data_IF_341952153239
#
_entry.id   IF_341952153239
#
_cell.length_a   1.000
_cell.length_b   1.000
_cell.length_c   1.000
_cell.angle_alpha   90.00
_cell.angle_beta   90.00
_cell.angle_gamma   90.00
#
_symmetry.space_group_name_H-M   'P 1'
#
loop_
_entity.id
_entity.type
_entity.pdbx_description
1 polymer ?
#
# COMPACT_ATOMS: atom_id res chain seq x y z
N UNK A 1 -18.02 13.91 5.51
CA UNK A 1 -17.06 12.28 5.75
C UNK A 1 -15.98 13.37 6.68
N UNK A 2 -16.31 12.30 7.65
CA UNK A 2 -14.92 13.09 8.80
C UNK A 2 -13.70 12.75 8.18
N UNK A 3 -12.77 13.63 8.60
CA UNK A 3 -11.13 13.64 8.45
C UNK A 3 -10.34 12.30 8.64
N UNK A 4 -11.14 11.53 10.09
CA UNK A 4 -10.96 10.33 10.18
C UNK A 4 -10.99 9.23 9.58
N UNK A 5 -12.77 9.36 9.10
CA UNK A 5 -13.27 8.31 8.00
C UNK A 5 -12.74 8.74 6.53
N UNK A 6 -11.95 9.94 5.79
CA UNK A 6 -11.46 9.91 4.87
C UNK A 6 -9.90 8.99 5.06
N UNK A 7 -8.96 9.32 6.04
CA UNK A 7 -7.92 9.09 6.45
C UNK A 7 -7.90 7.51 6.33
N UNK A 8 -8.82 6.57 6.85
CA UNK A 8 -9.19 5.11 7.17
C UNK A 8 -9.44 5.29 5.91
N UNK A 9 -9.94 5.40 5.23
CA UNK A 9 -10.19 5.21 3.30
C UNK A 9 -9.67 4.92 2.90
N UNK A 10 -8.12 6.17 2.87
CA UNK A 10 -7.16 6.28 2.29
C UNK A 10 -6.32 4.77 2.44
N UNK A 11 -5.92 4.47 4.04
CA UNK A 11 -5.42 3.65 3.89
C UNK A 11 -6.23 1.84 3.78
N UNK A 12 -7.29 2.19 3.84
CA UNK A 12 -7.73 1.37 2.60
C UNK A 12 -7.63 1.00 1.41
N UNK A 13 -7.69 2.13 0.43
CA UNK A 13 -7.43 2.08 -0.42
C UNK A 13 -6.15 1.70 -1.21
N UNK A 14 -4.66 2.02 -0.21
CA UNK A 14 -3.32 1.94 -0.42
C UNK A 14 -3.50 0.32 -0.27
N UNK A 15 -3.90 0.08 1.09
CA UNK A 15 -3.89 -2.20 1.47
C UNK A 15 -4.52 -2.24 0.30
N UNK A 16 -5.29 -2.09 -0.50
CA UNK A 16 -5.85 -2.69 -1.25
C UNK A 16 -4.77 -2.71 -3.15
N UNK A 17 -4.30 -1.88 -3.08
CA UNK A 17 -3.38 -1.95 -3.86
C UNK A 17 -2.10 -2.53 -3.99
N UNK A 18 -1.69 -2.80 -2.65
CA UNK A 18 -0.26 -3.28 -2.30
C UNK A 18 -0.27 -4.83 -2.63
N UNK A 19 -2.20 -5.03 -2.10
CA UNK A 19 -2.58 -6.51 -3.07
C UNK A 19 -2.62 -7.14 -4.21
N UNK A 20 -2.94 -5.92 -4.75
CA UNK A 20 -2.98 -5.98 -6.29
C UNK A 20 -1.35 -6.49 -7.30
N UNK A 21 -1.05 -5.25 -6.38
CA UNK A 21 0.65 -5.20 -6.86
C UNK A 21 1.28 -6.78 -6.35
N UNK A 22 1.40 -7.12 -5.27
CA UNK A 22 1.66 -8.27 -4.79
C UNK A 22 1.23 -10.17 -5.67
N UNK A 23 0.08 -9.64 -5.84
CA UNK A 23 -0.52 -10.42 -6.37
C UNK A 23 0.17 -10.70 -7.85
N UNK A 24 0.05 -9.57 -8.80
CA UNK A 24 0.75 -9.55 -10.23
C UNK A 24 2.27 -9.68 -10.26
N UNK A 25 2.73 -9.30 -8.95
CA UNK A 25 4.59 -9.89 -8.97
C UNK A 25 4.58 -11.45 -8.72
N UNK A 26 3.39 -12.18 -8.21
CA UNK A 26 3.73 -13.98 -8.08
C UNK A 26 2.98 -14.36 -9.68
N UNK A 27 2.24 -13.65 -10.03
CA UNK A 27 1.62 -13.65 -11.76
C UNK A 27 2.48 -13.94 -12.57
N UNK A 28 3.88 -12.71 -11.88
CA UNK A 28 5.10 -12.73 -13.06
C UNK A 28 6.00 -13.51 -12.67
N UNK A 29 6.43 -14.09 -11.66
CA UNK A 29 7.43 -14.88 -11.16
C UNK A 29 7.28 -16.10 -11.38
N UNK A 30 5.85 -16.44 -11.78
CA UNK A 30 5.27 -17.72 -12.02
C UNK A 30 5.23 -18.27 -13.53
N UNK A 31 5.26 -17.25 -14.27
CA UNK A 31 5.66 -17.46 -15.75
C UNK A 31 7.06 -17.45 -15.95
N UNK A 32 8.29 -16.73 -15.01
CA UNK A 32 8.93 -16.60 -15.09
C UNK A 32 9.78 -15.57 -16.20
N UNK A 33 8.64 -14.68 -17.08
CA UNK A 33 9.17 -14.09 -18.33
C UNK A 33 9.39 -12.91 -17.89
N UNK A 34 9.62 -12.17 -16.84
CA UNK A 34 10.16 -10.84 -16.74
C UNK A 34 10.36 -10.23 -15.03
N UNK A 35 11.99 -11.18 -14.96
CA UNK A 35 12.48 -10.97 -13.61
C UNK A 35 12.50 -9.58 -12.92
N UNK A 36 13.76 -8.25 -13.96
CA UNK A 36 13.33 -7.15 -14.18
C UNK A 36 11.41 -6.37 -13.47
N UNK A 37 10.80 -6.84 -14.25
CA UNK A 37 9.00 -6.68 -14.04
C UNK A 37 8.51 -6.87 -12.24
N UNK A 38 9.04 -8.08 -11.98
CA UNK A 38 9.16 -8.60 -10.40
C UNK A 38 9.69 -8.35 -9.79
N UNK A 39 10.88 -7.32 -9.66
CA UNK A 39 11.82 -6.55 -8.93
C UNK A 39 11.24 -5.31 -9.16
N UNK A 40 10.62 -4.88 -9.91
CA UNK A 40 9.74 -3.54 -9.70
C UNK A 40 8.89 -3.64 -9.31
N UNK A 41 7.69 -4.37 -9.36
CA UNK A 41 6.29 -4.53 -8.49
C UNK A 41 6.62 -5.10 -6.52
N UNK A 42 7.90 -5.46 -6.60
CA UNK A 42 8.54 -5.46 -5.38
C UNK A 42 8.82 -4.34 -4.38
N UNK A 43 9.58 -3.86 -5.57
CA UNK A 43 10.22 -2.16 -5.09
C UNK A 43 9.08 -1.64 -4.85
N UNK A 44 7.31 -1.28 -5.71
CA UNK A 44 6.49 -0.88 -5.88
C UNK A 44 5.78 -1.03 -4.41
N UNK A 45 5.70 -2.71 -4.40
CA UNK A 45 4.96 -3.02 -2.66
C UNK A 45 5.55 -2.78 -1.38
N UNK A 46 6.83 -2.44 -1.22
CA UNK A 46 7.62 -1.98 -0.53
C UNK A 46 7.78 -0.39 -0.21
N UNK A 47 7.65 0.20 -1.26
CA UNK A 47 6.69 1.50 -0.85
C UNK A 47 5.55 1.53 -0.34
N UNK A 48 4.43 0.93 -0.84
CA UNK A 48 3.31 0.95 -0.03
C UNK A 48 3.11 0.70 1.10
N UNK A 49 3.49 -0.46 1.54
CA UNK A 49 3.76 -1.34 2.51
C UNK A 49 4.47 -0.03 4.09
N UNK A 50 5.48 0.49 3.49
CA UNK A 50 6.34 1.63 4.41
C UNK A 50 5.08 2.63 4.58
N UNK A 51 4.25 3.45 3.41
CA UNK A 51 3.32 4.14 3.46
C UNK A 51 2.22 3.97 4.52
N UNK A 52 1.88 2.48 4.56
CA UNK A 52 0.91 2.28 5.44
C UNK A 52 1.53 2.23 6.76
N UNK A 53 2.77 1.62 7.01
CA UNK A 53 3.18 1.66 8.32
C UNK A 53 2.96 3.14 9.14
N UNK A 54 3.50 3.91 8.02
CA UNK A 54 4.25 5.38 8.41
C UNK A 54 2.86 6.36 9.10
N UNK A 55 1.30 5.51 8.04
CA UNK A 55 0.11 6.52 8.50
C UNK A 55 -0.53 5.91 9.49
N UNK A 56 -0.48 4.58 9.98
CA UNK A 56 -0.57 4.08 10.90
C UNK A 56 0.18 4.56 12.55
N UNK A 57 1.57 4.28 12.28
CA UNK A 57 2.24 5.05 13.48
C UNK A 57 1.89 6.04 13.97
N UNK A 58 2.17 6.94 12.99
CA UNK A 58 2.35 8.41 12.83
C UNK A 58 0.51 8.78 13.13
N UNK A 59 -0.60 8.53 13.89
CA UNK A 59 -1.81 9.07 14.36
C UNK A 59 -1.49 10.02 15.32
N UNK A 60 -1.31 11.45 14.75
CA UNK A 60 -1.15 12.30 15.11
C UNK A 60 -2.19 12.69 14.93
N UNK A 61 -3.94 12.64 15.42
CA UNK A 61 -5.19 12.63 15.28
C UNK A 61 -4.94 13.99 14.43
N UNK A 62 -5.82 14.26 12.77
CA UNK A 62 -6.26 15.47 12.86
C UNK A 62 -6.60 16.23 13.73
N UNK A 63 -5.92 17.66 14.08
CA UNK A 63 -6.71 18.91 15.14
C UNK A 63 -8.11 18.72 14.58
N UNK A 64 -8.88 18.41 15.72
CA UNK A 64 -10.21 18.52 15.39
C UNK A 64 -11.06 16.85 15.44
N UNK A 65 -10.00 15.66 16.07
CA UNK A 65 -10.85 15.06 16.64
C UNK A 65 -11.23 14.61 18.02
N UNK A 66 -10.79 15.14 18.64
CA UNK A 66 -10.49 15.43 20.45
C UNK A 66 -12.31 16.35 20.54
#
# INVERSE_FOLDING_TARGET
MSALLNHIQAQQDTACKLANVLHAASLLDDVQIAPDAVSRLIGEALTLARNISINLDCVSLPEGAA
#
